data_IF_677656990360
#
_entry.id   IF_677656990360
#
_cell.length_a   1.000
_cell.length_b   1.000
_cell.length_c   1.000
_cell.angle_alpha   90.00
_cell.angle_beta   90.00
_cell.angle_gamma   90.00
#
_symmetry.space_group_name_H-M   'P 1'
#
loop_
_entity.id
_entity.type
_entity.pdbx_description
1 polymer ?
#
# COMPACT_ATOMS: atom_id res chain seq x y z
N UNK A 1 31.75 40.30 -16.11
CA UNK A 1 32.46 39.11 -16.06
C UNK A 1 32.42 39.29 -14.58
N UNK A 2 32.36 37.72 -13.79
CA UNK A 2 32.30 36.86 -12.83
C UNK A 2 32.24 37.65 -11.28
N UNK A 3 31.39 37.03 -10.03
CA UNK A 3 31.03 35.57 -10.48
C UNK A 3 30.38 35.20 -8.75
N UNK A 4 29.62 34.75 -8.61
CA UNK A 4 29.07 33.62 -7.29
C UNK A 4 28.24 34.50 -6.28
N UNK A 5 27.40 34.54 -5.92
CA UNK A 5 26.81 34.28 -4.99
C UNK A 5 27.05 32.78 -4.11
N UNK A 6 27.54 32.79 -2.68
CA UNK A 6 27.85 31.75 -1.96
C UNK A 6 26.47 31.45 -1.28
N UNK A 7 25.38 30.90 -1.84
CA UNK A 7 23.96 30.68 -1.06
C UNK A 7 24.53 28.94 -0.85
N UNK A 8 23.89 28.54 0.86
CA UNK A 8 23.75 27.95 1.47
C UNK A 8 22.63 26.68 0.46
N UNK A 9 23.27 25.36 0.49
CA UNK A 9 22.52 24.63 -0.29
C UNK A 9 23.12 23.03 0.74
N UNK A 10 22.58 23.27 1.74
CA UNK A 10 22.71 21.80 2.33
C UNK A 10 21.89 20.82 1.92
N UNK A 11 23.14 19.62 1.03
CA UNK A 11 22.57 18.24 1.31
C UNK A 11 20.99 18.02 1.41
N UNK A 12 20.64 18.22 -0.37
CA UNK A 12 19.90 17.14 -0.86
C UNK A 12 19.64 15.63 -0.18
N UNK A 13 18.48 15.34 0.70
CA UNK A 13 18.14 14.83 1.27
C UNK A 13 16.48 14.60 0.43
N UNK A 14 16.38 14.31 -0.62
CA UNK A 14 14.89 14.32 -1.51
C UNK A 14 13.79 13.66 -0.38
N UNK A 15 13.37 14.74 0.72
CA UNK A 15 11.64 14.33 1.10
C UNK A 15 11.31 15.52 0.25
N UNK A 16 10.83 15.63 -1.01
CA UNK A 16 10.40 16.70 -1.71
C UNK A 16 8.54 16.68 -1.37
N UNK A 17 7.61 17.06 0.04
CA UNK A 17 6.75 16.42 0.25
C UNK A 17 5.39 17.00 -0.77
N UNK A 18 5.89 17.50 -2.15
CA UNK A 18 5.25 18.28 -2.96
C UNK A 18 3.80 17.40 -4.02
N UNK A 19 4.11 16.37 -4.06
CA UNK A 19 2.90 15.58 -4.63
C UNK A 19 2.65 14.13 -4.43
N UNK A 20 1.65 13.89 -3.18
CA UNK A 20 1.63 12.10 -2.96
C UNK A 20 1.93 11.41 -4.39
N UNK A 21 2.17 10.23 -4.32
CA UNK A 21 2.51 9.47 -5.38
C UNK A 21 0.57 8.92 -5.96
N UNK A 22 0.10 8.42 -6.69
CA UNK A 22 -1.25 8.41 -6.84
C UNK A 22 -1.36 6.84 -6.08
N UNK A 23 -0.40 5.88 -5.88
CA UNK A 23 -0.15 5.05 -5.43
C UNK A 23 -0.25 5.26 -3.52
N UNK A 24 0.15 6.41 -2.69
CA UNK A 24 0.13 6.87 -1.78
C UNK A 24 -1.42 6.71 -1.47
N UNK A 25 -2.34 7.60 -1.92
CA UNK A 25 -3.73 8.02 -2.24
C UNK A 25 -4.24 6.28 -2.22
N UNK A 26 -3.97 6.06 -3.27
CA UNK A 26 -4.75 4.37 -3.28
C UNK A 26 -4.38 3.12 -2.59
N UNK A 27 -3.08 3.56 -1.41
CA UNK A 27 -3.01 2.80 -0.09
C UNK A 27 -3.49 3.20 0.74
N UNK A 28 -3.62 5.06 0.88
CA UNK A 28 -4.25 4.98 1.77
C UNK A 28 -6.11 4.65 2.20
N UNK A 29 -6.34 4.94 0.75
CA UNK A 29 -7.75 4.31 0.67
C UNK A 29 -8.18 3.27 1.04
N UNK A 30 -7.40 1.76 0.49
CA UNK A 30 -7.82 1.18 0.73
C UNK A 30 -7.49 0.31 2.33
N UNK A 31 -6.25 0.76 2.95
CA UNK A 31 -5.99 1.11 4.57
C UNK A 31 -7.71 1.53 5.65
N UNK A 32 -8.22 2.44 5.09
CA UNK A 32 -9.01 3.31 5.73
C UNK A 32 -10.25 1.99 5.44
N UNK A 33 -10.40 1.14 4.45
CA UNK A 33 -11.63 0.34 3.87
C UNK A 33 -11.38 -1.13 4.67
N UNK A 34 -10.34 -2.02 4.71
CA UNK A 34 -9.74 -3.01 5.08
C UNK A 34 -8.49 -2.36 6.33
N UNK A 35 -9.50 -2.80 7.67
CA UNK A 35 -8.42 -2.03 9.01
C UNK A 35 -8.10 -2.96 9.29
N UNK A 36 -8.70 -4.55 9.31
CA UNK A 36 -8.15 -6.24 9.13
C UNK A 36 -6.81 -6.40 8.75
N UNK A 37 -6.40 -5.56 7.60
CA UNK A 37 -5.17 -6.08 6.62
C UNK A 37 -3.98 -4.89 7.13
N UNK A 38 -2.52 -5.14 7.07
CA UNK A 38 -1.76 -4.74 6.52
C UNK A 38 -1.73 -4.47 5.62
N UNK A 39 -1.55 -3.02 4.54
CA UNK A 39 -1.57 -3.20 3.13
C UNK A 39 -0.37 -2.34 2.62
N UNK A 40 0.59 -2.68 1.87
CA UNK A 40 1.48 -2.14 1.28
C UNK A 40 1.77 -2.65 -0.10
N UNK A 41 2.96 -1.50 -0.69
CA UNK A 41 3.03 -2.09 -2.21
C UNK A 41 4.49 -2.59 -2.24
N UNK A 42 4.81 -3.81 -2.57
CA UNK A 42 6.41 -4.31 -2.92
C UNK A 42 7.24 -3.25 -3.91
N UNK A 43 8.27 -3.71 -2.98
CA UNK A 43 9.20 -3.08 -3.64
C UNK A 43 10.48 -3.63 -4.51
N UNK A 44 10.77 -3.71 -5.79
CA UNK A 44 11.61 -4.80 -6.77
C UNK A 44 13.09 -4.42 -6.54
N UNK A 45 13.66 -5.05 -6.35
CA UNK A 45 14.88 -4.94 -6.61
C UNK A 45 16.06 -3.88 -6.99
N UNK A 46 15.01 -3.19 -8.11
CA UNK A 46 16.02 -1.81 -9.08
C UNK A 46 14.85 -0.71 -8.38
N UNK A 47 14.55 -0.87 -7.09
CA UNK A 47 13.65 -0.11 -6.69
C UNK A 47 12.31 0.88 -7.49
N UNK A 48 11.94 -0.22 -8.27
CA UNK A 48 10.81 -0.13 -9.07
C UNK A 48 9.39 -0.27 -7.64
N UNK A 49 8.42 0.15 -7.70
CA UNK A 49 7.08 -0.43 -7.75
C UNK A 49 6.80 -1.97 -7.94
N UNK A 50 6.50 -2.89 -6.88
CA UNK A 50 6.06 -4.27 -6.90
C UNK A 50 4.41 -4.46 -7.34
N UNK A 51 4.00 -5.80 -6.53
CA UNK A 51 2.97 -5.52 -6.62
C UNK A 51 2.25 -5.11 -5.07
N UNK A 52 0.87 -4.85 -5.36
CA UNK A 52 -0.02 -4.57 -3.99
C UNK A 52 -0.30 -5.68 -3.12
N UNK A 53 0.06 -5.43 -2.11
CA UNK A 53 -0.25 -7.09 -0.80
C UNK A 53 -0.88 -6.37 0.20
N UNK A 54 -1.51 -7.34 0.69
CA UNK A 54 -2.08 -7.41 1.93
C UNK A 54 -1.98 -8.63 2.83
N UNK A 55 -1.55 -8.45 4.20
CA UNK A 55 -1.91 -9.86 5.31
C UNK A 55 -2.21 -9.07 6.09
N UNK A 56 -3.00 -10.21 6.36
CA UNK A 56 -4.16 -10.63 7.51
C UNK A 56 -3.50 -10.07 8.80
N UNK A 57 -4.00 -9.24 9.24
CA UNK A 57 -3.49 -9.17 11.04
C UNK A 57 -4.77 -9.76 11.87
N UNK A 58 -6.10 -9.29 11.30
CA UNK A 58 -7.30 -9.53 12.46
C UNK A 58 -7.59 -11.33 11.40
N UNK A 59 -8.00 -12.11 12.20
CA UNK A 59 -7.62 -13.18 11.35
C UNK A 59 -9.33 -13.88 11.15
N UNK A 60 -10.63 -12.86 11.70
CA UNK A 60 -12.04 -12.90 11.16
C UNK A 60 -12.19 -12.32 10.31
N UNK A 61 -11.44 -11.01 9.72
CA UNK A 61 -11.68 -10.37 8.46
C UNK A 61 -11.18 -10.86 7.29
N UNK A 62 -10.83 -11.84 7.45
CA UNK A 62 -10.34 -12.98 6.13
C UNK A 62 -9.92 -14.42 5.91
N UNK A 63 -9.76 -15.58 4.86
CA UNK A 63 -9.40 -16.79 5.23
C UNK A 63 -7.76 -17.33 4.61
N UNK A 64 -7.72 -16.36 3.64
CA UNK A 64 -5.90 -16.17 2.98
C UNK A 64 -5.30 -15.54 3.60
N UNK A 65 -4.01 -15.75 4.64
CA UNK A 65 -2.83 -14.94 5.34
C UNK A 65 -2.23 -13.84 4.48
N UNK A 66 -2.17 -14.01 3.22
CA UNK A 66 -1.05 -13.03 2.49
C UNK A 66 -1.99 -13.38 0.67
N UNK A 67 -2.46 -11.97 0.74
CA UNK A 67 -3.21 -11.57 -1.01
C UNK A 67 -1.75 -10.52 -1.26
N UNK A 68 -1.77 -10.86 -3.32
CA UNK A 68 -0.88 -10.06 -3.68
C UNK A 68 -1.53 -9.86 -5.28
N UNK A 69 -1.78 -8.42 -5.36
CA UNK A 69 -2.29 -8.28 -6.64
C UNK A 69 -1.59 -6.95 -7.56
N UNK A 70 -1.64 -7.35 -8.85
CA UNK A 70 -1.11 -6.09 -10.00
C UNK A 70 -1.20 -5.06 -9.07
N UNK A 71 -2.41 -4.69 -9.57
CA UNK A 71 -3.38 -2.84 -8.92
C UNK A 71 -3.97 -3.11 -7.98
N UNK A 72 -4.54 -2.04 -7.59
CA UNK A 72 -4.87 -1.83 -6.38
C UNK A 72 -6.53 -1.75 -6.43
N UNK A 73 -7.28 -2.08 -7.38
CA UNK A 73 -8.75 -2.66 -7.98
C UNK A 73 -8.97 -3.81 -7.53
N UNK A 74 -7.90 -4.70 -8.04
CA UNK A 74 -8.02 -6.05 -7.93
C UNK A 74 -7.51 -6.54 -6.43
N UNK A 75 -6.87 -5.59 -5.63
CA UNK A 75 -6.29 -6.01 -4.35
C UNK A 75 -7.93 -5.44 -4.01
N UNK A 76 -8.43 -4.74 -3.79
CA UNK A 76 -9.79 -4.07 -3.28
C UNK A 76 -10.96 -5.28 -3.54
N UNK A 77 -10.92 -5.60 -4.70
CA UNK A 77 -11.89 -6.59 -4.92
C UNK A 77 -11.63 -8.09 -4.24
N UNK A 78 -10.46 -8.59 -4.46
CA UNK A 78 -10.30 -9.80 -3.68
C UNK A 78 -10.18 -9.74 -2.01
N UNK A 79 -9.72 -8.60 -1.22
CA UNK A 79 -10.38 -8.41 -0.28
C UNK A 79 -11.73 -8.32 0.21
N UNK A 80 -12.54 -7.95 -0.23
CA UNK A 80 -14.13 -8.37 -0.62
C UNK A 80 -14.34 -9.41 -0.25
N UNK A 81 -13.97 -10.37 -1.77
CA UNK A 81 -14.14 -11.18 -1.76
C UNK A 81 -13.78 -12.52 -0.38
N UNK A 82 -12.20 -12.12 0.50
CA UNK A 82 -12.14 -12.61 1.42
C UNK A 82 -12.96 -12.31 2.63
N UNK A 83 -13.48 -10.87 2.49
CA UNK A 83 -14.52 -11.08 3.74
C UNK A 83 -15.43 -11.79 4.54
N UNK A 84 -16.58 -11.97 2.67
CA UNK A 84 -16.98 -12.67 2.26
C UNK A 84 -16.93 -14.11 3.14
N UNK A 85 -15.79 -14.89 2.35
CA UNK A 85 -15.51 -16.28 2.67
C UNK A 85 -15.69 -16.10 4.47
N UNK A 86 -15.10 -15.33 4.66
CA UNK A 86 -14.77 -15.23 6.25
C UNK A 86 -15.66 -14.90 7.34
N UNK A 87 -16.79 -14.45 6.68
CA UNK A 87 -18.36 -14.66 6.96
C UNK A 87 -19.26 -16.23 6.92
N UNK A 88 -18.49 -16.54 5.51
CA UNK A 88 -19.09 -17.80 5.21
C UNK A 88 -18.91 -19.10 6.39
N UNK A 89 -17.34 -18.57 6.57
CA UNK A 89 -16.73 -19.49 7.66
C UNK A 89 -17.13 -19.55 9.14
N UNK A 90 -17.43 -18.63 9.31
CA UNK A 90 -18.04 -18.18 10.88
C UNK A 90 -19.49 -18.64 10.99
N UNK A 91 -20.30 -18.52 9.67
CA UNK A 91 -21.63 -18.97 9.97
C UNK A 91 -21.74 -20.34 10.05
N UNK A 92 -20.47 -21.47 9.85
CA UNK A 92 -20.18 -22.89 9.69
C UNK A 92 -19.53 -23.76 11.18
N UNK A 93 -19.00 -22.58 11.61
CA UNK A 93 -17.92 -23.02 12.95
C UNK A 93 -19.13 -23.27 14.00
#
# INVERSE_FOLDING_TARGET
MGAIRGEISALDVGHNPSLAHPDDWAIARIRAEFVGYRIWRAVRKDGSLGEWVASLHDPTMGVDPTVMRPTAEELRAALVEEGQRAGMRARFR
#
